data_IF_805173856791
#
_entry.id   IF_805173856791
#
_cell.length_a   1.000
_cell.length_b   1.000
_cell.length_c   1.000
_cell.angle_alpha   90.00
_cell.angle_beta   90.00
_cell.angle_gamma   90.00
#
_symmetry.space_group_name_H-M   'P 1'
#
loop_
_entity.id
_entity.type
_entity.pdbx_description
1 polymer ?
#
# COMPACT_ATOMS: atom_id res chain seq x y z
N UNK A 1 -5.46 -10.00 20.20
CA UNK A 1 -5.79 -11.06 21.20
C UNK A 1 -4.49 -11.81 21.35
N UNK A 2 -3.54 -12.05 22.82
CA UNK A 2 -2.34 -12.52 23.35
C UNK A 2 -2.38 -13.86 23.14
N UNK A 3 -2.04 -14.55 22.21
CA UNK A 3 -1.91 -16.33 22.24
C UNK A 3 0.02 -16.71 21.86
N UNK A 4 -0.14 -17.72 22.23
CA UNK A 4 1.73 -18.32 22.29
C UNK A 4 1.47 -19.38 21.72
N UNK A 5 2.04 -19.10 20.86
CA UNK A 5 2.66 -20.35 19.74
C UNK A 5 4.14 -21.06 20.14
N UNK A 6 3.71 -22.43 20.72
CA UNK A 6 5.32 -23.14 20.73
C UNK A 6 5.39 -23.80 19.61
N UNK A 7 6.86 -24.03 19.26
CA UNK A 7 7.30 -24.57 17.64
C UNK A 7 8.16 -25.15 17.95
N UNK A 8 8.33 -26.17 17.35
CA UNK A 8 10.04 -27.00 16.75
C UNK A 8 10.36 -26.14 16.03
N UNK A 9 12.35 -26.46 15.88
CA UNK A 9 12.63 -26.39 13.88
C UNK A 9 12.81 -27.31 13.47
N UNK A 10 12.57 -28.36 14.16
CA UNK A 10 12.62 -30.14 13.71
C UNK A 10 11.44 -30.43 13.51
N UNK A 11 10.66 -29.49 13.54
CA UNK A 11 9.05 -30.10 13.54
C UNK A 11 8.71 -29.70 11.32
N UNK A 12 8.27 -30.09 10.19
CA UNK A 12 8.06 -30.22 9.27
C UNK A 12 6.81 -29.07 9.22
N UNK A 13 5.86 -29.93 10.17
CA UNK A 13 4.09 -29.29 10.43
C UNK A 13 4.20 -28.29 10.89
N UNK A 14 4.95 -27.31 11.86
CA UNK A 14 5.40 -26.51 12.21
C UNK A 14 6.06 -25.06 11.20
N UNK A 15 7.20 -26.15 10.35
CA UNK A 15 7.49 -24.78 9.34
C UNK A 15 6.36 -24.27 8.35
N UNK A 16 5.72 -25.68 7.88
CA UNK A 16 4.41 -25.22 7.44
C UNK A 16 3.74 -24.00 7.96
N UNK A 17 3.41 -24.00 9.16
CA UNK A 17 1.97 -23.68 9.77
C UNK A 17 2.80 -21.67 9.87
N UNK A 18 4.26 -21.87 10.52
CA UNK A 18 4.76 -20.86 10.67
C UNK A 18 5.04 -19.92 8.85
N UNK A 19 5.36 -20.61 8.01
CA UNK A 19 4.68 -19.86 6.92
C UNK A 19 3.68 -19.48 6.62
N UNK A 20 2.42 -19.84 6.81
CA UNK A 20 1.26 -19.27 6.87
C UNK A 20 1.32 -18.54 7.61
N UNK A 21 1.27 -18.26 8.86
CA UNK A 21 0.95 -17.27 10.07
C UNK A 21 1.89 -15.83 9.66
N UNK A 22 3.05 -15.95 9.24
CA UNK A 22 4.37 -14.90 9.13
C UNK A 22 3.91 -14.00 7.64
N UNK A 23 2.63 -14.69 6.81
CA UNK A 23 1.92 -14.03 5.64
C UNK A 23 1.04 -13.16 6.31
N UNK A 24 0.33 -13.96 7.20
CA UNK A 24 -0.99 -13.21 7.42
C UNK A 24 -0.79 -11.82 8.51
N UNK A 25 -1.32 -10.91 9.01
CA UNK A 25 -1.17 -9.82 10.02
C UNK A 25 -1.63 -10.17 11.34
N UNK A 26 -2.27 -11.59 11.68
CA UNK A 26 -2.73 -12.29 12.70
C UNK A 26 -1.13 -12.46 13.87
N UNK A 27 0.31 -12.29 13.11
CA UNK A 27 1.77 -12.42 13.77
C UNK A 27 1.64 -11.53 14.45
N UNK A 28 1.25 -10.01 14.78
CA UNK A 28 1.51 -9.44 15.72
C UNK A 28 0.33 -9.22 16.78
N UNK A 29 -0.08 -10.19 17.07
CA UNK A 29 -0.91 -10.64 18.18
C UNK A 29 -0.65 -11.88 18.83
N UNK A 30 0.53 -12.72 18.13
CA UNK A 30 0.69 -13.47 18.31
C UNK A 30 2.54 -14.03 19.17
N UNK A 31 3.07 -14.94 20.38
CA UNK A 31 3.80 -14.46 20.72
C UNK A 31 5.16 -16.04 20.58
N UNK A 32 5.86 -16.00 19.47
CA UNK A 32 6.65 -17.43 19.16
C UNK A 32 7.38 -17.95 20.17
N UNK A 33 7.16 -19.74 20.71
CA UNK A 33 8.19 -19.30 21.51
C UNK A 33 8.80 -20.86 21.12
N UNK A 34 10.07 -21.29 21.10
CA UNK A 34 11.03 -21.68 20.36
C UNK A 34 11.15 -23.55 21.50
N UNK A 35 10.39 -24.55 21.14
CA UNK A 35 10.69 -25.90 22.35
C UNK A 35 12.37 -26.88 22.08
N UNK A 36 13.22 -25.79 21.22
CA UNK A 36 13.94 -26.82 20.74
C UNK A 36 15.26 -26.42 21.97
N UNK A 37 15.55 -25.35 22.94
CA UNK A 37 16.39 -25.19 23.87
C UNK A 37 15.37 -25.54 25.10
N UNK A 38 15.63 -26.44 25.82
CA UNK A 38 14.27 -27.16 26.64
C UNK A 38 15.75 -27.42 28.13
N UNK A 39 15.55 -27.01 29.51
CA UNK A 39 16.45 -27.42 30.59
C UNK A 39 15.38 -28.06 31.54
N UNK A 40 15.83 -29.09 32.37
CA UNK A 40 15.03 -29.24 33.00
C UNK A 40 15.12 -29.34 34.61
N UNK A 41 14.47 -28.43 35.26
CA UNK A 41 14.64 -28.37 37.02
C UNK A 41 14.83 -29.38 37.71
N UNK A 42 15.56 -28.97 38.73
CA UNK A 42 15.59 -30.39 39.58
C UNK A 42 14.42 -30.40 40.38
N UNK A 43 12.72 -29.77 39.83
CA UNK A 43 11.79 -29.51 40.32
C UNK A 43 10.84 -30.39 38.96
N UNK A 44 11.11 -31.27 38.30
CA UNK A 44 10.91 -31.99 37.23
C UNK A 44 9.96 -30.60 36.64
N UNK A 45 10.07 -29.81 36.65
CA UNK A 45 9.43 -28.53 35.83
C UNK A 45 10.50 -28.22 34.57
N UNK A 46 10.43 -28.20 33.54
CA UNK A 46 10.74 -28.17 32.06
C UNK A 46 10.95 -26.78 31.66
N UNK A 47 12.08 -25.82 31.28
CA UNK A 47 12.10 -24.57 31.31
C UNK A 47 12.67 -24.36 29.67
N UNK A 48 12.10 -23.34 29.15
CA UNK A 48 12.63 -22.88 27.82
C UNK A 48 13.49 -21.88 27.74
N UNK A 49 14.48 -21.89 27.47
CA UNK A 49 15.81 -21.14 27.44
C UNK A 49 15.46 -20.52 25.96
N UNK A 50 15.18 -18.72 25.87
CA UNK A 50 15.27 -17.73 24.99
C UNK A 50 16.46 -17.33 24.29
N UNK A 51 16.21 -16.92 23.49
CA UNK A 51 17.52 -16.78 22.85
C UNK A 51 18.48 -15.71 23.79
N UNK A 52 17.81 -15.03 24.59
CA UNK A 52 18.11 -13.65 25.59
C UNK A 52 19.02 -14.59 26.50
N UNK A 53 18.80 -15.68 27.08
CA UNK A 53 18.92 -15.98 28.03
C UNK A 53 17.73 -16.36 29.29
N UNK A 54 16.55 -16.23 28.79
CA UNK A 54 15.50 -16.07 30.01
C UNK A 54 15.16 -17.00 29.55
N UNK A 55 14.76 -17.48 31.29
CA UNK A 55 13.74 -19.16 31.25
C UNK A 55 13.00 -18.11 31.41
N UNK A 56 11.93 -19.02 30.85
CA UNK A 56 10.13 -19.19 30.16
C UNK A 56 10.21 -20.71 30.77
N UNK A 57 9.01 -21.12 31.67
CA UNK A 57 8.15 -22.58 32.15
C UNK A 57 7.42 -22.88 31.05
N UNK A 58 7.44 -23.97 30.51
CA UNK A 58 6.42 -25.17 29.75
C UNK A 58 5.57 -25.25 30.36
N UNK A 59 3.91 -25.15 30.53
CA UNK A 59 2.87 -25.75 30.79
C UNK A 59 3.01 -27.27 30.81
N UNK A 60 2.62 -28.19 31.64
CA UNK A 60 2.28 -29.46 31.15
C UNK A 60 1.59 -29.73 29.79
N UNK A 61 0.76 -28.89 29.80
CA UNK A 61 -0.39 -28.98 28.87
C UNK A 61 -0.03 -29.20 27.49
N UNK A 62 1.35 -28.32 27.30
CA UNK A 62 1.71 -28.81 26.00
C UNK A 62 2.64 -29.87 25.75
N UNK A 63 2.07 -31.23 25.11
CA UNK A 63 2.68 -32.10 25.22
C UNK A 63 3.52 -32.71 23.82
N UNK A 64 2.55 -31.90 22.78
CA UNK A 64 3.35 -32.04 21.62
C UNK A 64 3.32 -30.59 20.55
N UNK A 65 4.21 -30.51 19.75
CA UNK A 65 4.09 -29.47 18.52
C UNK A 65 4.32 -29.77 17.42
N UNK A 66 3.46 -28.72 16.51
CA UNK A 66 2.56 -27.23 17.05
C UNK A 66 1.17 -27.15 18.12
N UNK A 67 1.48 -26.13 19.18
CA UNK A 67 0.61 -26.10 20.10
C UNK A 67 0.20 -24.61 20.27
N UNK A 68 -0.84 -24.32 20.50
CA UNK A 68 -1.21 -22.75 20.53
C UNK A 68 -1.70 -22.84 21.78
N UNK A 69 -1.47 -21.83 22.57
CA UNK A 69 -2.11 -21.81 24.08
C UNK A 69 -2.77 -20.37 23.78
N UNK A 70 -4.03 -20.84 24.30
CA UNK A 70 -5.19 -19.87 24.41
C UNK A 70 -5.35 -18.39 25.57
N UNK A 71 -4.28 -17.75 25.96
CA UNK A 71 -4.65 -17.36 27.57
C UNK A 71 -5.96 -16.84 27.59
N UNK A 72 -6.70 -16.30 27.02
CA UNK A 72 -7.92 -15.96 26.83
C UNK A 72 -9.12 -17.15 27.12
N UNK A 73 -9.02 -17.83 26.98
CA UNK A 73 -10.09 -19.15 26.51
C UNK A 73 -9.44 -20.03 27.85
N UNK A 74 -9.35 -20.18 29.33
CA UNK A 74 -8.84 -20.66 30.01
C UNK A 74 -7.65 -21.39 30.13
N UNK A 75 -6.14 -20.98 28.99
CA UNK A 75 -5.63 -21.75 28.98
C UNK A 75 -5.97 -22.76 28.35
N UNK A 76 -6.45 -22.95 27.26
CA UNK A 76 -6.33 -23.74 26.27
C UNK A 76 -5.76 -24.25 25.52
N UNK A 77 -5.03 -25.16 25.74
CA UNK A 77 -3.64 -25.53 24.22
C UNK A 77 -4.84 -26.24 23.01
N UNK A 78 -4.46 -25.96 21.49
CA UNK A 78 -4.99 -26.38 20.74
C UNK A 78 -3.51 -26.73 19.85
N UNK A 79 -4.12 -28.53 19.22
CA UNK A 79 -2.85 -28.78 18.11
C UNK A 79 -2.94 -29.37 16.61
N UNK A 80 -2.55 -29.43 15.67
CA UNK A 80 -2.09 -29.33 14.82
C UNK A 80 -3.30 -28.95 13.24
N UNK A 81 -4.25 -29.54 13.25
CA UNK A 81 -5.19 -28.92 12.76
C UNK A 81 -6.26 -28.20 13.34
N UNK A 82 -6.81 -28.12 14.38
CA UNK A 82 -7.29 -27.04 15.30
C UNK A 82 -6.46 -25.70 15.45
N UNK A 83 -5.28 -25.19 15.23
CA UNK A 83 -5.27 -24.08 15.40
C UNK A 83 -5.56 -23.55 13.71
N UNK A 84 -4.78 -24.18 12.99
CA UNK A 84 -5.68 -23.98 11.33
C UNK A 84 -6.85 -23.33 11.54
N UNK A 85 -7.64 -24.06 12.09
CA UNK A 85 -9.63 -23.67 12.17
C UNK A 85 -9.92 -22.63 13.05
N UNK A 86 -8.60 -22.05 14.16
CA UNK A 86 -8.94 -21.03 14.39
C UNK A 86 -7.83 -19.95 13.98
N UNK A 87 -7.19 -20.21 13.21
CA UNK A 87 -6.53 -18.77 12.88
C UNK A 87 -7.02 -18.57 11.25
N UNK A 88 -7.99 -19.57 10.38
CA UNK A 88 -8.54 -19.39 9.15
C UNK A 88 -9.79 -18.12 9.29
N UNK A 89 -10.01 -17.95 10.26
CA UNK A 89 -11.71 -17.06 10.38
C UNK A 89 -10.98 -15.67 10.35
N UNK A 90 -10.22 -15.34 11.34
CA UNK A 90 -9.49 -14.08 11.45
C UNK A 90 -8.99 -13.84 10.28
N UNK A 91 -7.85 -14.63 9.40
CA UNK A 91 -6.77 -14.30 8.41
C UNK A 91 -8.18 -13.72 7.19
N UNK A 92 -9.23 -14.82 7.26
CA UNK A 92 -10.26 -14.54 6.08
C UNK A 92 -11.17 -13.20 6.34
N UNK A 93 -11.53 -13.14 8.04
CA UNK A 93 -12.28 -11.26 8.36
C UNK A 93 -11.23 -10.57 7.71
N UNK A 94 -10.07 -10.39 7.57
CA UNK A 94 -8.76 -9.39 7.41
C UNK A 94 -9.44 -9.01 6.17
N UNK A 95 -8.91 -10.23 5.45
CA UNK A 95 -8.69 -10.48 4.03
C UNK A 95 -10.44 -9.55 3.22
N UNK A 96 -10.92 -10.38 4.00
CA UNK A 96 -12.47 -9.48 3.55
C UNK A 96 -12.20 -7.58 3.33
N UNK A 97 -11.91 -7.28 4.54
CA UNK A 97 -11.91 -5.62 5.07
C UNK A 97 -11.06 -5.51 3.87
N UNK A 98 -9.77 -6.07 3.45
CA UNK A 98 -9.11 -5.56 2.55
C UNK A 98 -9.15 -5.51 1.16
N UNK A 99 -10.38 -5.97 0.52
CA UNK A 99 -10.65 -6.52 -0.30
C UNK A 99 -12.03 -5.66 -0.93
N UNK A 100 -12.78 -5.35 0.06
CA UNK A 100 -13.36 -4.41 -0.04
C UNK A 100 -13.31 -3.07 -0.63
N UNK A 101 -12.00 -2.58 -0.42
CA UNK A 101 -11.54 -2.02 -1.63
C UNK A 101 -10.98 -1.76 -2.94
N UNK A 102 -10.19 -3.22 -3.58
CA UNK A 102 -9.31 -3.18 -4.35
C UNK A 102 -9.68 -4.40 -5.33
N UNK A 103 -10.74 -5.17 -5.19
CA UNK A 103 -11.06 -6.07 -5.90
C UNK A 103 -11.03 -6.23 -7.26
N UNK A 104 -11.99 -5.06 -7.60
CA UNK A 104 -11.67 -5.32 -9.23
C UNK A 104 -12.26 -4.10 -9.46
N UNK A 105 -11.97 -2.59 -10.78
CA UNK A 105 -12.58 -1.77 -11.14
C UNK A 105 -14.45 -2.19 -11.44
N UNK A 106 -15.17 -1.85 -11.22
CA UNK A 106 -16.29 -2.38 -11.54
C UNK A 106 -16.39 -2.19 -13.00
N UNK A 107 -17.06 -2.90 -14.08
CA UNK A 107 -17.02 -2.63 -15.35
C UNK A 107 -18.49 -1.52 -15.39
N UNK A 108 -18.98 -1.23 -14.86
CA UNK A 108 -20.41 -0.38 -14.36
C UNK A 108 -20.13 1.12 -14.10
N UNK A 109 -18.83 1.32 -13.38
CA UNK A 109 -18.45 2.50 -12.32
C UNK A 109 -18.42 3.56 -13.84
N UNK A 110 -18.72 3.51 -14.77
CA UNK A 110 -19.52 4.98 -15.69
C UNK A 110 -19.73 6.28 -14.84
N UNK A 111 -19.19 6.39 -13.21
CA UNK A 111 -19.36 7.77 -12.67
C UNK A 111 -18.97 7.44 -11.12
N UNK A 112 -17.58 7.13 -11.23
CA UNK A 112 -17.10 7.87 -9.61
C UNK A 112 -16.96 8.94 -9.66
N UNK A 113 -17.22 9.39 -8.63
CA UNK A 113 -16.82 11.19 -7.91
C UNK A 113 -15.37 11.76 -8.27
N UNK A 114 -15.36 12.23 -9.83
CA UNK A 114 -14.51 12.68 -10.12
C UNK A 114 -14.01 12.47 -11.79
N UNK A 115 -15.35 11.49 -12.32
CA UNK A 115 -14.59 11.30 -13.56
C UNK A 115 -15.64 12.26 -14.87
N UNK A 116 -14.98 13.64 -14.44
CA UNK A 116 -15.10 14.94 -14.92
C UNK A 116 -15.38 14.99 -16.69
N UNK A 117 -15.09 13.67 -17.71
CA UNK A 117 -14.42 14.20 -18.87
C UNK A 117 -14.57 12.73 -19.34
N UNK A 118 -15.67 12.74 -20.02
CA UNK A 118 -16.05 11.79 -21.17
C UNK A 118 -16.95 11.14 -21.99
N UNK A 119 -17.82 12.53 -22.31
CA UNK A 119 -19.03 11.97 -23.41
C UNK A 119 -19.47 10.50 -23.21
N UNK A 120 -20.63 11.08 -22.41
CA UNK A 120 -21.70 9.30 -22.95
C UNK A 120 -22.26 9.17 -24.21
N UNK A 121 -21.35 8.48 -25.10
CA UNK A 121 -22.00 8.31 -26.38
C UNK A 121 -23.93 8.55 -26.57
N UNK A 122 -24.18 8.70 -27.62
CA UNK A 122 -25.42 9.19 -27.72
C UNK A 122 -26.97 8.02 -27.56
N UNK A 123 -26.14 6.92 -27.38
CA UNK A 123 -26.76 5.93 -27.12
C UNK A 123 -27.85 5.91 -26.03
N UNK A 124 -28.65 6.82 -25.69
CA UNK A 124 -29.67 7.17 -24.18
C UNK A 124 -30.17 8.42 -25.04
N UNK A 125 -31.18 8.43 -25.80
CA UNK A 125 -31.67 9.75 -25.74
C UNK A 125 -32.56 9.90 -24.58
N UNK A 126 -32.88 11.10 -24.17
CA UNK A 126 -34.02 11.37 -22.79
C UNK A 126 -35.26 11.55 -23.27
N UNK A 127 -36.29 10.90 -22.65
CA UNK A 127 -37.48 10.72 -22.89
C UNK A 127 -38.27 12.18 -23.34
N UNK A 128 -37.96 13.40 -22.77
CA UNK A 128 -38.35 14.39 -22.84
C UNK A 128 -37.86 15.00 -24.70
N UNK A 129 -37.17 14.19 -25.56
CA UNK A 129 -36.53 15.11 -26.31
C UNK A 129 -37.89 15.18 -27.74
N UNK A 130 -37.73 15.99 -28.44
CA UNK A 130 -38.34 15.95 -30.33
C UNK A 130 -37.28 14.67 -31.05
N UNK A 131 -37.82 14.41 -31.78
CA UNK A 131 -36.91 14.01 -33.22
C UNK A 131 -35.97 14.98 -33.84
N UNK A 132 -36.98 16.19 -33.65
CA UNK A 132 -36.05 17.35 -34.78
C UNK A 132 -35.03 17.96 -33.79
N UNK A 133 -35.03 17.87 -32.27
CA UNK A 133 -33.81 18.36 -31.51
C UNK A 133 -32.55 16.77 -31.44
N UNK A 134 -33.37 15.95 -31.98
CA UNK A 134 -31.81 14.93 -32.17
C UNK A 134 -31.30 15.09 -33.24
N UNK A 135 -31.69 15.11 -34.43
CA UNK A 135 -31.29 15.43 -35.76
C UNK A 135 -29.86 16.17 -35.92
N UNK A 136 -29.44 15.85 -36.42
CA UNK A 136 -28.19 16.98 -36.33
C UNK A 136 -28.06 18.32 -37.39
N UNK A 137 -29.37 18.67 -37.20
CA UNK A 137 -29.89 20.03 -37.54
C UNK A 137 -30.29 20.61 -36.29
N UNK A 138 -30.85 19.77 -35.63
CA UNK A 138 -31.28 20.28 -34.31
C UNK A 138 -30.03 21.24 -33.61
N UNK A 139 -30.55 22.27 -32.57
CA UNK A 139 -29.67 23.39 -31.76
C UNK A 139 -29.86 22.55 -29.92
N UNK A 140 -29.82 21.45 -29.86
CA UNK A 140 -29.59 20.27 -28.91
C UNK A 140 -30.30 20.47 -27.87
N UNK A 141 -31.48 21.93 -28.04
CA UNK A 141 -32.19 22.65 -27.15
C UNK A 141 -31.64 23.02 -26.05
N UNK A 142 -32.27 22.96 -24.57
CA UNK A 142 -31.41 23.38 -23.21
C UNK A 142 -30.01 22.79 -23.05
N UNK A 143 -29.42 22.06 -23.13
CA UNK A 143 -28.29 21.11 -23.11
C UNK A 143 -27.25 21.57 -22.73
N UNK A 144 -26.39 21.05 -21.66
CA UNK A 144 -25.29 21.32 -21.66
C UNK A 144 -24.33 20.66 -22.62
N UNK A 145 -23.50 21.51 -23.49
CA UNK A 145 -22.84 20.88 -24.87
C UNK A 145 -21.76 20.41 -23.91
N UNK A 146 -21.55 19.35 -23.51
CA UNK A 146 -20.74 18.65 -22.18
C UNK A 146 -19.30 19.08 -23.34
N UNK A 147 -18.80 20.02 -23.11
CA UNK A 147 -17.36 20.74 -23.72
C UNK A 147 -17.29 20.95 -25.08
N UNK A 148 -18.70 20.72 -26.01
CA UNK A 148 -18.80 20.32 -27.48
C UNK A 148 -19.24 22.58 -27.52
N UNK A 149 -18.61 22.82 -28.66
CA UNK A 149 -18.67 24.24 -29.33
C UNK A 149 -20.24 24.38 -30.23
N UNK A 150 -21.43 25.32 -30.20
CA UNK A 150 -21.90 24.88 -31.24
C UNK A 150 -21.36 25.88 -32.79
N UNK A 151 -21.94 25.36 -33.60
CA UNK A 151 -20.99 26.09 -35.09
C UNK A 151 -20.91 27.53 -34.62
N UNK A 152 -21.81 28.29 -34.44
CA UNK A 152 -21.28 30.01 -34.02
C UNK A 152 -20.79 30.38 -33.02
N UNK A 153 -19.77 29.02 -32.30
CA UNK A 153 -19.25 29.73 -31.70
C UNK A 153 -18.22 30.08 -31.83
N UNK A 154 -17.34 31.08 -31.17
CA UNK A 154 -16.10 31.84 -31.28
C UNK A 154 -15.33 32.25 -29.96
N UNK A 155 -14.30 31.66 -29.59
CA UNK A 155 -13.23 31.33 -28.51
C UNK A 155 -12.18 32.29 -28.78
N UNK A 156 -12.08 32.82 -27.86
CA UNK A 156 -10.27 33.73 -28.05
C UNK A 156 -9.62 32.85 -26.63
N UNK A 157 -8.45 32.43 -27.18
CA UNK A 157 -7.53 31.71 -25.86
C UNK A 157 -6.72 33.01 -25.76
N UNK A 158 -6.16 33.14 -24.22
CA UNK A 158 -5.27 34.21 -24.15
C UNK A 158 -3.71 32.99 -23.93
N UNK A 159 -3.47 33.40 -24.26
CA UNK A 159 -1.71 32.90 -24.38
C UNK A 159 -0.81 34.13 -23.43
N UNK A 160 0.25 33.00 -22.57
CA UNK A 160 1.23 34.30 -21.63
C UNK A 160 2.04 34.86 -22.83
N UNK A 161 2.51 36.16 -22.05
CA UNK A 161 2.99 36.79 -22.76
C UNK A 161 4.72 36.02 -23.20
N UNK A 162 4.93 36.34 -24.47
CA UNK A 162 6.12 35.62 -24.78
C UNK A 162 7.64 36.67 -24.35
N UNK A 163 7.93 35.88 -23.48
CA UNK A 163 9.02 36.92 -22.29
C UNK A 163 10.30 35.90 -22.64
N UNK A 164 10.83 35.80 -23.82
CA UNK A 164 11.82 34.59 -23.91
C UNK A 164 12.74 35.92 -24.37
N UNK A 165 14.05 35.40 -23.68
CA UNK A 165 15.22 35.92 -24.11
C UNK A 165 16.37 35.40 -23.98
N UNK A 166 17.60 35.65 -25.04
CA UNK A 166 18.39 34.61 -25.60
C UNK A 166 19.34 34.83 -24.67
N UNK A 167 20.35 33.29 -24.55
CA UNK A 167 20.82 33.28 -23.16
C UNK A 167 22.34 33.92 -24.01
N UNK A 168 22.89 35.13 -24.24
CA UNK A 168 23.66 35.73 -24.63
C UNK A 168 24.63 36.39 -23.44
N UNK A 169 25.87 36.26 -23.71
CA UNK A 169 26.92 36.99 -23.10
C UNK A 169 26.33 38.34 -22.94
N UNK A 170 25.81 39.13 -23.63
CA UNK A 170 25.68 40.65 -23.53
C UNK A 170 24.34 40.41 -22.57
N UNK A 171 23.55 39.93 -22.55
CA UNK A 171 22.09 39.78 -22.03
C UNK A 171 22.25 39.43 -20.73
N UNK A 172 23.15 38.33 -20.33
CA UNK A 172 23.05 38.14 -18.75
C UNK A 172 23.85 39.04 -17.77
N UNK A 173 24.45 39.95 -18.50
CA UNK A 173 24.88 41.36 -16.75
C UNK A 173 26.31 40.76 -16.68
N UNK A 174 26.88 39.88 -17.56
CA UNK A 174 27.99 39.14 -17.05
C UNK A 174 29.56 39.69 -18.19
N UNK A 175 30.00 40.85 -17.86
CA UNK A 175 31.22 41.31 -18.97
C UNK A 175 31.92 40.19 -18.62
N UNK A 176 32.32 40.09 -19.94
CA UNK A 176 33.82 38.99 -20.09
C UNK A 176 35.08 39.63 -19.25
N UNK A 177 34.95 40.43 -18.76
CA UNK A 177 36.27 40.77 -17.21
C UNK A 177 35.85 40.23 -16.01
N UNK A 178 34.23 39.69 -16.06
CA UNK A 178 34.21 39.64 -14.38
C UNK A 178 34.64 37.77 -14.88
N UNK A 179 34.58 37.14 -15.47
CA UNK A 179 34.67 35.79 -16.07
C UNK A 179 36.43 36.06 -16.41
N UNK A 180 36.97 36.69 -16.62
CA UNK A 180 38.52 36.85 -15.97
C UNK A 180 39.01 36.96 -15.20
N UNK A 181 38.22 37.60 -14.38
CA UNK A 181 38.86 37.96 -13.05
C UNK A 181 38.55 36.97 -11.78
N UNK A 182 37.22 36.21 -12.49
CA UNK A 182 37.13 34.90 -11.40
C UNK A 182 38.06 33.52 -11.55
N UNK A 183 38.44 33.65 -13.09
CA UNK A 183 39.28 32.88 -13.33
C UNK A 183 40.91 33.00 -12.71
N UNK A 184 41.04 34.16 -12.42
CA UNK A 184 41.98 34.47 -11.91
C UNK A 184 42.65 34.23 -10.64
N UNK A 185 41.52 34.44 -9.83
CA UNK A 185 41.10 33.89 -8.25
C UNK A 185 41.43 32.35 -7.91
N UNK A 186 40.79 31.94 -9.08
CA UNK A 186 40.14 29.94 -9.05
C UNK A 186 41.86 29.80 -9.07
N UNK A 187 43.34 30.45 -9.94
CA UNK A 187 43.95 29.81 -10.31
C UNK A 187 44.77 30.04 -9.00
N UNK A 188 44.36 30.72 -8.31
CA UNK A 188 45.61 31.45 -6.69
C UNK A 188 45.41 30.53 -5.85
N UNK A 189 44.01 30.04 -5.68
CA UNK A 189 43.55 29.11 -4.64
C UNK A 189 44.23 27.57 -5.11
N UNK A 190 44.42 27.11 -6.22
CA UNK A 190 45.03 26.22 -6.28
C UNK A 190 46.75 26.14 -6.26
N UNK A 191 47.47 27.19 -6.25
CA UNK A 191 48.63 27.09 -6.21
C UNK A 191 49.45 27.20 -4.92
N UNK A 192 48.61 27.66 -3.65
CA UNK A 192 48.61 27.85 -2.33
C UNK A 192 48.19 26.47 -1.55
N UNK A 193 47.85 25.19 -2.19
CA UNK A 193 47.38 24.13 -1.87
C UNK A 193 48.24 22.99 -2.40
N UNK A 194 49.84 23.62 -2.92
CA UNK A 194 50.73 22.36 -3.15
C UNK A 194 51.98 22.48 -2.28
#
# INVERSE_FOLDING_TARGET
MSTILYYSNYCDNCKKLLGIIGKSPVKDEMHFLCVDNRTTAANGATYLVLNNGQQVLLPPTVTRVPALLLLNRGHKVLFGEEIMRHITPEIEAQKQTAVQQHGEPSAFTLGGFGSSYGVASDNYSYLDQTSDDLSAKGNGGMRQQHHYASISYQDKIETPPDNYQADTINNSGVSMDQLRQQREQDIQQNSNRR
#
